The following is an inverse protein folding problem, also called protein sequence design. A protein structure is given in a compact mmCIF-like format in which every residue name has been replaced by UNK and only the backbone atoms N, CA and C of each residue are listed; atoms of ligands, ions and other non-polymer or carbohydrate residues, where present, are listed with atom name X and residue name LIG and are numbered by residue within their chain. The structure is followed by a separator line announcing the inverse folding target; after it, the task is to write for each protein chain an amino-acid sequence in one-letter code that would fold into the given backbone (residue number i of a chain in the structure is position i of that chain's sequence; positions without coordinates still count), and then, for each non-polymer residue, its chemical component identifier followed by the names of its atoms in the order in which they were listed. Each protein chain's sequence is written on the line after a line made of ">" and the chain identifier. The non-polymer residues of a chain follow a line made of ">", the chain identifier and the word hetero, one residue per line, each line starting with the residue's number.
data_IF_088393880913
#
_entry.id   IF_088393880913
#
_cell.length_a   1.000
_cell.length_b   1.000
_cell.length_c   1.000
_cell.angle_alpha   90.00
_cell.angle_beta   90.00
_cell.angle_gamma   90.00
#
_symmetry.space_group_name_H-M   'P 1'
#
loop_
_entity.id
_entity.type
_entity.pdbx_description
1 polymer ?
#
# COMPACT_ATOMS: atom_id res chain seq x y z
N UNK A 1 20.72 38.01 37.25
CA UNK A 1 19.25 38.10 36.64
C UNK A 1 20.05 37.70 35.19
N UNK A 2 20.07 36.18 35.00
CA UNK A 2 21.01 36.24 33.75
C UNK A 2 20.81 34.53 33.41
N UNK A 3 19.83 33.77 33.65
CA UNK A 3 19.28 32.34 33.52
C UNK A 3 17.71 32.20 32.95
N UNK A 4 17.25 33.32 32.99
CA UNK A 4 15.79 33.35 32.15
C UNK A 4 15.99 33.18 30.44
N UNK A 5 17.45 34.31 29.91
CA UNK A 5 17.38 34.22 28.90
C UNK A 5 17.96 33.35 28.25
N UNK A 6 18.33 32.34 28.26
CA UNK A 6 19.13 30.75 27.68
C UNK A 6 17.54 30.43 27.27
N UNK A 7 17.18 30.30 28.13
CA UNK A 7 15.76 28.70 27.89
C UNK A 7 15.10 29.25 27.06
N UNK A 8 14.91 30.81 25.96
CA UNK A 8 14.46 30.70 24.84
C UNK A 8 14.73 30.75 23.63
N UNK A 9 16.13 30.34 24.13
CA UNK A 9 16.66 29.85 22.53
C UNK A 9 16.86 28.51 22.45
N UNK A 10 16.98 27.31 23.36
CA UNK A 10 16.91 25.93 23.01
C UNK A 10 14.97 25.44 22.77
N UNK A 11 14.04 26.26 22.77
CA UNK A 11 12.36 25.35 22.42
C UNK A 11 13.07 25.80 20.63
N UNK A 12 13.19 27.20 20.03
CA UNK A 12 12.95 26.88 18.39
C UNK A 12 14.01 26.21 18.08
N UNK A 13 14.97 25.69 18.33
CA UNK A 13 15.49 24.30 17.60
C UNK A 13 14.70 23.29 17.51
N UNK A 14 14.27 22.81 18.56
CA UNK A 14 13.78 21.49 18.26
C UNK A 14 11.93 21.67 17.84
N UNK A 15 11.34 22.65 17.28
CA UNK A 15 10.59 22.76 16.20
C UNK A 15 10.72 22.98 15.44
N UNK A 16 11.90 23.47 14.60
CA UNK A 16 12.40 23.28 13.41
C UNK A 16 12.21 22.04 12.93
N UNK A 17 13.00 20.97 13.15
CA UNK A 17 13.71 19.44 12.96
C UNK A 17 12.09 18.14 12.73
N UNK A 18 11.48 19.02 13.49
CA UNK A 18 9.87 17.90 13.43
C UNK A 18 9.14 18.03 12.14
N UNK A 19 9.67 18.57 11.09
CA UNK A 19 9.11 18.61 9.94
C UNK A 19 9.27 17.83 8.96
N UNK A 20 10.42 16.63 9.43
CA UNK A 20 11.41 16.14 8.14
C UNK A 20 9.75 15.02 7.64
N UNK A 21 8.91 15.68 7.01
CA UNK A 21 8.55 14.80 5.67
C UNK A 21 8.96 13.69 5.05
N UNK A 22 9.25 12.87 5.45
CA UNK A 22 10.06 11.97 4.45
C UNK A 22 9.44 11.82 2.80
N UNK A 23 9.96 12.69 1.92
CA UNK A 23 9.73 12.67 0.90
C UNK A 23 9.74 11.05 0.10
N UNK A 24 9.08 10.76 -0.28
CA UNK A 24 8.96 9.02 -1.07
C UNK A 24 9.67 9.63 -1.82
N UNK A 25 10.92 8.61 -1.75
CA UNK A 25 11.74 8.65 -3.10
C UNK A 25 11.07 8.31 -4.34
N UNK A 26 11.48 9.10 -5.29
CA UNK A 26 10.78 9.73 -6.87
C UNK A 26 11.92 9.10 -7.71
N UNK A 27 11.39 7.75 -7.66
CA UNK A 27 11.87 7.11 -8.88
C UNK A 27 11.35 6.73 -10.68
N UNK A 28 11.81 7.95 -11.02
CA UNK A 28 11.48 8.14 -12.63
C UNK A 28 11.96 7.56 -13.22
N UNK A 29 11.53 6.21 -14.03
CA UNK A 29 11.93 5.20 -14.64
C UNK A 29 11.49 5.98 -16.06
N UNK A 30 12.54 6.55 -16.93
CA UNK A 30 11.85 7.28 -17.77
C UNK A 30 10.10 6.44 -18.98
N UNK A 31 9.65 7.56 -19.76
CA UNK A 31 9.33 6.93 -20.99
C UNK A 31 8.12 8.21 -20.65
N UNK A 32 7.77 9.33 -20.43
CA UNK A 32 6.68 10.26 -20.88
C UNK A 32 5.63 9.82 -19.61
N UNK A 33 5.61 9.29 -19.36
CA UNK A 33 5.07 8.79 -17.93
C UNK A 33 5.51 10.10 -16.45
N UNK A 34 4.59 10.89 -16.45
CA UNK A 34 5.13 11.28 -15.09
C UNK A 34 4.74 10.87 -14.46
N UNK A 35 5.29 11.52 -13.31
CA UNK A 35 5.28 11.39 -11.98
C UNK A 35 4.11 10.37 -11.25
N UNK A 36 4.27 9.14 -10.59
CA UNK A 36 3.63 8.38 -9.77
C UNK A 36 2.24 9.59 -8.77
N UNK A 37 1.12 9.15 -8.72
CA UNK A 37 0.01 9.55 -7.96
C UNK A 37 0.44 9.84 -6.66
N UNK A 38 0.30 11.66 -5.89
CA UNK A 38 0.59 11.13 -4.54
C UNK A 38 -0.61 11.19 -3.66
N UNK A 39 -0.70 9.30 -3.35
CA UNK A 39 -1.89 9.42 -2.73
C UNK A 39 -1.73 8.60 -1.48
N UNK A 40 -2.75 9.19 -0.08
CA UNK A 40 -2.12 8.54 0.99
C UNK A 40 -1.65 6.93 1.25
N UNK A 41 -2.53 5.75 0.09
CA UNK A 41 -2.38 4.83 0.41
C UNK A 41 -2.56 3.99 -0.95
N UNK A 42 -1.89 4.55 -1.57
CA UNK A 42 -1.89 3.91 -3.25
C UNK A 42 -3.10 4.68 -4.47
N UNK A 43 -3.01 4.45 -5.32
CA UNK A 43 -3.79 4.82 -6.22
C UNK A 43 -3.96 3.35 -7.59
N UNK A 44 -5.28 3.57 -7.87
CA UNK A 44 -5.49 2.26 -8.79
C UNK A 44 -4.60 2.01 -10.00
N UNK A 45 -4.26 0.58 -10.13
CA UNK A 45 -3.53 -0.11 -11.13
C UNK A 45 -3.54 0.34 -12.43
N UNK A 46 -5.56 1.05 -12.96
CA UNK A 46 -5.74 1.42 -14.28
C UNK A 46 -5.96 2.90 -14.39
N UNK A 47 -5.55 3.37 -15.36
CA UNK A 47 -5.92 4.70 -15.67
C UNK A 47 -7.77 5.29 -15.06
N UNK A 48 -7.57 7.03 -14.56
CA UNK A 48 -6.71 7.98 -14.82
C UNK A 48 -5.78 7.51 -13.94
N UNK A 49 -5.62 6.52 -12.93
CA UNK A 49 -4.92 6.31 -11.74
C UNK A 49 -5.23 7.20 -10.74
N UNK A 50 -6.30 7.50 -10.04
CA UNK A 50 -7.01 7.99 -8.85
C UNK A 50 -6.65 7.57 -7.79
N UNK A 51 -6.32 8.25 -6.82
CA UNK A 51 -6.24 7.97 -5.54
C UNK A 51 -7.17 6.42 -5.15
N UNK A 52 -6.72 5.46 -4.48
CA UNK A 52 -7.54 4.36 -4.27
C UNK A 52 -8.17 4.64 -2.78
N UNK A 53 -8.83 4.37 -2.24
CA UNK A 53 -9.20 4.29 -0.82
C UNK A 53 -8.71 3.38 -0.34
N UNK A 54 -7.88 3.45 1.13
CA UNK A 54 -7.98 2.85 2.14
C UNK A 54 -8.62 1.68 1.87
N UNK A 55 -8.30 0.58 1.48
CA UNK A 55 -8.99 -0.79 1.12
C UNK A 55 -8.93 -1.28 0.60
N UNK A 56 -8.68 -1.39 -0.92
CA UNK A 56 -8.41 -1.46 -2.01
C UNK A 56 -7.41 -2.13 -2.13
N UNK A 57 -6.25 -2.35 -1.28
CA UNK A 57 -4.83 -3.09 -1.96
C UNK A 57 -4.86 -3.82 -0.43
N UNK A 58 -4.24 -4.90 -0.51
CA UNK A 58 -3.73 -6.19 0.84
C UNK A 58 -2.38 -6.03 1.29
N UNK A 59 -2.05 -5.89 2.75
CA UNK A 59 -0.93 -5.89 2.67
C UNK A 59 0.40 -6.24 2.26
N UNK A 60 0.60 -7.26 0.59
CA UNK A 60 0.92 -7.23 -0.25
C UNK A 60 1.67 -6.40 -0.67
N UNK A 61 0.80 -5.38 -1.26
CA UNK A 61 1.34 -4.09 -1.31
C UNK A 61 1.80 -3.02 -0.78
N UNK A 62 2.40 -3.34 0.50
CA UNK A 62 2.76 -2.40 1.01
C UNK A 62 3.77 -2.96 1.68
N UNK A 63 4.84 -2.32 1.78
CA UNK A 63 6.50 -2.77 2.36
C UNK A 63 6.86 -1.53 3.45
N UNK A 64 6.94 -1.91 5.03
CA UNK A 64 6.72 -0.97 5.81
C UNK A 64 5.70 -0.40 5.98
N UNK A 65 4.53 -0.10 5.66
CA UNK A 65 3.62 0.58 5.37
C UNK A 65 3.86 1.61 4.21
N UNK A 66 4.90 1.37 3.30
CA UNK A 66 4.90 2.30 2.36
C UNK A 66 4.30 0.85 1.64
N UNK A 67 3.77 2.44 0.22
CA UNK A 67 2.73 1.55 -1.01
C UNK A 67 3.88 1.18 -1.97
N UNK A 68 3.87 0.61 -2.48
CA UNK A 68 5.13 0.13 -3.32
C UNK A 68 4.99 0.35 -4.81
N UNK A 69 3.64 0.74 -5.35
CA UNK A 69 3.37 1.25 -6.59
C UNK A 69 2.05 0.30 -7.61
N UNK A 70 1.80 0.96 -8.17
CA UNK A 70 0.70 0.00 -9.53
C UNK A 70 1.45 0.55 -10.95
N UNK A 71 0.66 0.07 -11.94
CA UNK A 71 -0.12 0.79 -12.94
C UNK A 71 2.18 1.15 -13.36
N UNK A 72 2.12 2.05 -14.74
CA UNK A 72 3.21 2.14 -14.98
C UNK A 72 4.83 2.57 -14.29
N UNK A 73 4.23 2.02 -13.39
CA UNK A 73 5.54 3.28 -12.50
C UNK A 73 5.81 2.13 -11.37
N UNK A 74 4.83 0.52 -11.21
CA UNK A 74 5.67 -0.56 -10.86
C UNK A 74 4.94 -2.16 -11.35
N UNK A 75 6.34 -2.48 -11.64
CA UNK A 75 5.87 -4.14 -12.61
C UNK A 75 6.18 -4.98 -11.80
N UNK A 76 6.98 -4.83 -10.06
CA UNK A 76 7.14 -5.84 -9.41
C UNK A 76 8.04 -7.07 -9.96
N UNK A 77 8.08 -7.90 -9.06
CA UNK A 77 8.74 -9.42 -10.05
C UNK A 77 8.13 -10.11 -10.62
N UNK A 78 9.00 -10.72 -11.73
CA UNK A 78 7.97 -11.75 -12.79
C UNK A 78 7.15 -13.00 -11.80
N UNK A 79 5.85 -12.75 -12.10
CA UNK A 79 4.79 -13.65 -11.16
C UNK A 79 4.41 -13.18 -9.96
N UNK A 80 4.81 -11.84 -9.25
CA UNK A 80 4.39 -11.40 -8.51
C UNK A 80 3.25 -11.27 -8.70
N UNK A 81 2.26 -11.41 -7.83
CA UNK A 81 0.76 -11.02 -7.48
C UNK A 81 0.71 -10.50 -5.85
N UNK A 82 0.01 -9.54 -6.10
CA UNK A 82 -0.49 -9.03 -4.52
C UNK A 82 -2.52 -8.93 -4.34
N UNK A 83 -2.90 -8.89 -3.10
CA UNK A 83 -4.10 -9.43 -3.26
C UNK A 83 -4.89 -7.42 -3.29
N UNK A 84 -5.91 -7.43 -3.84
CA UNK A 84 -6.87 -6.73 -3.57
C UNK A 84 -8.61 -6.83 -3.80
N UNK A 85 -9.23 -5.69 -2.92
CA UNK A 85 -10.55 -6.15 -2.65
C UNK A 85 -11.63 -5.43 -3.29
N UNK A 86 -11.91 -5.65 -4.51
CA UNK A 86 -12.29 -4.68 -5.72
C UNK A 86 -14.02 -4.02 -4.97
N UNK A 87 -14.18 -4.71 -3.81
CA UNK A 87 -15.19 -4.05 -2.87
C UNK A 87 -15.18 -2.21 -2.91
N UNK A 88 -14.21 -1.98 -2.93
CA UNK A 88 -13.55 -0.54 -2.99
C UNK A 88 -12.99 -0.09 -3.99
N UNK A 89 -13.29 -0.77 -5.41
CA UNK A 89 -13.40 -0.06 -6.70
C UNK A 89 -14.80 0.32 -7.00
N UNK A 90 -14.67 1.63 -7.81
CA UNK A 90 -15.88 2.28 -8.09
C UNK A 90 -16.26 1.75 -9.76
N UNK A 91 -15.21 1.10 -10.14
CA UNK A 91 -16.43 0.11 -11.36
C UNK A 91 -16.84 -1.24 -10.92
N UNK A 92 -16.69 -1.44 -9.25
CA UNK A 92 -17.59 -2.29 -9.31
C UNK A 92 -18.26 -2.08 -8.14
N UNK A 93 -19.27 -1.19 -7.82
CA UNK A 93 -20.06 -0.06 -7.28
C UNK A 93 -19.65 0.63 -6.08
N UNK A 94 -18.39 0.63 -5.74
CA UNK A 94 -18.14 1.65 -4.43
C UNK A 94 -18.45 3.21 -4.77
N UNK A 95 -19.00 3.37 -3.78
CA UNK A 95 -19.40 4.91 -4.16
C UNK A 95 -18.60 5.41 -2.39
N UNK A 96 -17.80 4.77 -1.67
CA UNK A 96 -17.70 5.48 -0.43
C UNK A 96 -16.88 5.93 -0.56
N UNK A 97 -16.16 7.05 1.11
CA UNK A 97 -15.15 8.58 0.83
C UNK A 97 -13.95 7.60 0.00
N UNK A 98 -13.11 8.09 -1.24
CA UNK A 98 -11.96 8.15 -1.29
C UNK A 98 -11.32 9.03 -0.51
N UNK A 99 -9.82 8.55 0.26
CA UNK A 99 -8.91 8.99 0.89
C UNK A 99 -8.83 10.37 0.88
N UNK A 100 -9.22 11.45 1.59
CA UNK A 100 -8.69 12.89 1.58
C UNK A 100 -7.96 12.58 2.73
N UNK A 101 -7.22 13.96 2.70
CA UNK A 101 -6.13 14.72 3.86
C UNK A 101 -7.15 14.67 5.29
N UNK A 102 -6.64 13.60 5.89
CA UNK A 102 -6.48 13.52 7.55
C UNK A 102 -7.62 12.31 7.99
N UNK A 103 -7.53 11.40 7.06
CA UNK A 103 -8.82 10.24 7.48
C UNK A 103 -8.25 9.08 8.36
N UNK A 104 -8.45 8.55 9.31
CA UNK A 104 -8.50 6.92 10.07
C UNK A 104 -10.27 6.03 9.76
N UNK A 105 -9.86 5.05 9.71
CA UNK A 105 -9.38 4.11 9.40
C UNK A 105 -10.16 2.56 9.42
N UNK A 106 -10.46 1.89 8.11
CA UNK A 106 -10.20 0.29 8.43
C UNK A 106 -10.60 -0.65 9.25
N UNK A 107 -11.84 -1.18 8.82
CA UNK A 107 -12.03 -2.46 9.30
C UNK A 107 -12.16 -3.31 8.11
N UNK A 108 -12.07 -4.76 7.98
CA UNK A 108 -12.67 -5.39 6.93
C UNK A 108 -11.76 -5.34 5.31
N UNK A 109 -10.83 -5.08 5.33
CA UNK A 109 -9.47 -5.95 3.76
C UNK A 109 -10.27 -7.36 3.95
N UNK A 110 -10.63 -7.44 2.51
CA UNK A 110 -10.79 -9.10 2.05
C UNK A 110 -10.63 -9.41 0.82
N UNK A 111 -9.40 -9.56 0.83
CA UNK A 111 -9.18 -9.64 -0.88
C UNK A 111 -10.02 -10.83 -1.37
N UNK A 112 -10.36 -10.73 -2.38
CA UNK A 112 -11.39 -11.51 -3.65
C UNK A 112 -10.37 -11.75 -5.09
N UNK A 113 -9.55 -11.20 -5.16
CA UNK A 113 -8.38 -11.14 -6.55
C UNK A 113 -6.88 -10.36 -6.10
N UNK A 114 -6.02 -10.92 -7.19
CA UNK A 114 -4.72 -10.94 -6.69
C UNK A 114 -4.63 -10.52 -8.35
N UNK A 115 -3.86 -9.64 -8.31
CA UNK A 115 -3.46 -8.39 -9.75
C UNK A 115 -1.44 -8.47 -9.74
N UNK A 116 -0.81 -8.33 -10.45
CA UNK A 116 0.37 -7.66 -10.87
C UNK A 116 0.69 -6.42 -10.68
N UNK A 117 1.87 -5.76 -11.05
CA UNK A 117 1.98 -4.31 -10.95
C UNK A 117 1.03 -3.60 -12.21
N UNK A 118 1.10 -4.42 -12.95
CA UNK A 118 0.03 -3.64 -14.73
C UNK A 118 -1.17 -4.20 -14.54
N UNK A 119 -1.48 -5.00 -13.50
CA UNK A 119 -3.15 -5.03 -13.61
C UNK A 119 -3.62 -6.06 -14.03
N UNK A 120 -2.77 -6.93 -14.37
CA UNK A 120 -3.15 -8.51 -14.78
C UNK A 120 -3.43 -9.09 -13.64
N UNK A 121 -4.92 -10.23 -13.77
CA UNK A 121 -5.03 -11.04 -12.66
C UNK A 121 -4.93 -11.85 -12.78
N UNK A 122 -4.05 -12.56 -11.62
CA UNK A 122 -3.57 -13.89 -11.40
C UNK A 122 -3.41 -14.97 -9.83
N UNK A 123 -2.32 -15.09 -9.51
CA UNK A 123 -2.45 -15.93 -8.52
C UNK A 123 -1.60 -15.68 -7.29
N UNK A 124 -1.96 -14.78 -6.17
CA UNK A 124 -0.71 -14.37 -5.17
C UNK A 124 0.28 -15.63 -4.21
N UNK A 125 -0.34 -16.69 -4.43
CA UNK A 125 0.30 -18.10 -3.98
C UNK A 125 -0.22 -18.29 -2.49
N UNK A 126 -0.95 -17.37 -2.24
CA UNK A 126 -1.44 -17.59 -0.38
C UNK A 126 -2.89 -17.17 -0.36
N UNK A 127 -3.48 -17.26 0.16
CA UNK A 127 -4.83 -16.95 0.63
C UNK A 127 -4.57 -15.45 1.83
N UNK A 128 -5.82 -14.48 0.93
CA UNK A 128 -5.97 -13.11 1.35
C UNK A 128 -6.17 -12.74 3.27
N UNK A 129 -6.75 -14.06 3.68
CA UNK A 129 -7.24 -13.91 4.90
C UNK A 129 -6.41 -13.93 5.68
N UNK A 130 -5.26 -14.69 5.78
CA UNK A 130 -3.83 -14.63 6.04
C UNK A 130 -3.22 -13.34 6.08
N UNK A 131 -3.72 -12.26 5.55
CA UNK A 131 -2.96 -10.90 5.72
C UNK A 131 -3.46 -10.40 6.40
N UNK A 132 -2.55 -9.56 7.84
CA UNK A 132 -3.30 -8.94 9.04
C UNK A 132 -2.46 -7.54 9.16
N UNK A 133 -1.42 -7.55 8.28
CA UNK A 133 -0.51 -6.31 8.24
C UNK A 133 0.50 -6.25 7.41
N UNK A 134 0.27 -4.96 7.03
CA UNK A 134 0.74 -4.40 5.65
C UNK A 134 2.54 -4.04 6.24
N UNK A 135 3.28 -4.72 5.20
CA UNK A 135 4.38 -4.96 5.12
C UNK A 135 4.92 -6.26 5.05
N UNK A 136 5.83 -6.23 4.05
CA UNK A 136 6.61 -7.57 3.19
C UNK A 136 6.76 -8.50 4.72
N UNK A 137 6.00 -9.37 4.69
CA UNK A 137 6.35 -10.52 5.92
C UNK A 137 6.80 -11.86 4.94
N UNK A 138 8.01 -11.36 4.34
CA UNK A 138 8.74 -12.69 4.01
C UNK A 138 9.10 -13.90 4.55
N UNK A 139 8.54 -15.17 4.32
CA UNK A 139 8.68 -16.23 5.12
C UNK A 139 7.13 -17.15 5.40
N UNK A 140 6.36 -17.18 3.73
CA UNK A 140 5.96 -18.27 3.62
C UNK A 140 6.92 -19.61 3.14
N UNK A 141 7.23 -20.16 4.55
CA UNK A 141 7.63 -21.91 4.13
C UNK A 141 6.69 -22.65 3.37
N UNK A 142 7.27 -23.68 2.18
CA UNK A 142 6.45 -24.23 1.66
C UNK A 142 5.75 -25.05 2.13
N UNK A 143 4.42 -25.09 2.76
CA UNK A 143 3.27 -26.01 3.27
C UNK A 143 3.44 -27.00 3.08
N UNK A 144 4.20 -27.97 3.00
CA UNK A 144 3.69 -29.47 2.30
C UNK A 144 2.32 -29.66 3.58
N UNK A 145 1.11 -29.87 2.96
CA UNK A 145 0.65 -30.78 3.70
C UNK A 145 -0.89 -31.13 3.05
N UNK A 146 -0.98 -32.86 2.87
CA UNK A 146 -1.53 -33.27 1.73
C UNK A 146 -3.20 -33.45 2.04
N UNK A 147 -4.02 -33.80 1.57
CA UNK A 147 -5.35 -34.10 1.97
C UNK A 147 -5.88 -34.82 0.68
N UNK A 148 -5.11 -36.23 0.78
CA UNK A 148 -5.70 -37.54 0.05
C UNK A 148 -7.02 -37.54 0.93
N UNK A 149 -7.98 -36.98 0.62
CA UNK A 149 -9.58 -38.11 0.67
C UNK A 149 -10.39 -38.83 -0.27
N UNK A 150 -10.66 -39.88 0.34
CA UNK A 150 -10.72 -40.96 -0.90
C UNK A 150 -11.36 -41.91 0.07
N UNK A 151 -12.45 -42.18 0.68
CA UNK A 151 -13.49 -43.00 1.38
C UNK A 151 -13.94 -43.95 0.46
N UNK A 152 -13.86 -45.13 0.50
CA UNK A 152 -14.94 -46.10 -0.24
C UNK A 152 -15.21 -47.04 0.70
#
# INVERSE_FOLDING_TARGET
>A
MTHFKTYAFASIAAVLLGGASVAPAQISVGIGIGAAPVCPYGYFDYAPYDCAPYGYYGPDWFNGGLFIGAGPWYHGRPGWFGHVDNRFDPRHGYHGPFPGRGETAFNHFHGNEARDGAGHIGNAGHEAGGERSAGFAGGGRPGGGGHGGGHR
#
